data_IF_419242650595
#
_entry.id   IF_419242650595
#
_cell.length_a   1.000
_cell.length_b   1.000
_cell.length_c   1.000
_cell.angle_alpha   90.00
_cell.angle_beta   90.00
_cell.angle_gamma   90.00
#
_symmetry.space_group_name_H-M   'P 1'
#
loop_
_entity.id
_entity.type
_entity.pdbx_description
1 polymer ?
#
# COMPACT_ATOMS: atom_id res chain seq x y z
N UNK A 1 12.12 0.77 -11.78
CA UNK A 1 11.76 -0.01 -10.69
C UNK A 1 12.63 -1.63 -11.23
N UNK A 2 13.42 -1.45 -11.75
CA UNK A 2 14.10 -2.84 -12.31
C UNK A 2 14.25 -3.92 -11.47
N UNK A 3 14.76 -3.38 -10.01
CA UNK A 3 14.63 -4.22 -9.02
C UNK A 3 14.16 -5.11 -8.36
N UNK A 4 12.67 -3.98 -7.93
CA UNK A 4 11.25 -4.65 -7.71
C UNK A 4 10.78 -5.28 -8.80
N UNK A 5 10.67 -5.12 -9.73
CA UNK A 5 10.17 -6.09 -10.65
C UNK A 5 11.06 -7.79 -10.74
N UNK A 6 12.36 -7.20 -10.57
CA UNK A 6 13.04 -8.83 -10.46
C UNK A 6 12.85 -10.09 -9.42
N UNK A 7 12.44 -8.47 -8.26
CA UNK A 7 12.28 -9.24 -7.13
C UNK A 7 10.92 -10.11 -7.25
N UNK A 8 9.48 -9.21 -7.81
CA UNK A 8 8.29 -9.80 -8.01
C UNK A 8 8.28 -11.10 -8.63
N UNK A 9 8.93 -10.83 -9.53
CA UNK A 9 9.43 -12.24 -10.74
C UNK A 9 9.84 -13.69 -10.13
N UNK A 10 10.34 -13.76 -8.93
CA UNK A 10 11.00 -14.34 -8.41
C UNK A 10 10.18 -14.54 -6.94
N UNK A 11 9.54 -13.63 -6.66
CA UNK A 11 8.54 -14.29 -5.14
C UNK A 11 7.04 -14.81 -6.00
N UNK A 12 6.87 -14.83 -6.91
CA UNK A 12 5.66 -15.05 -7.89
C UNK A 12 5.88 -16.67 -8.36
N UNK A 13 7.28 -16.73 -8.65
CA UNK A 13 7.22 -18.00 -8.84
C UNK A 13 7.37 -19.41 -7.84
N UNK A 14 7.23 -18.71 -7.23
CA UNK A 14 7.09 -19.69 -5.91
C UNK A 14 5.35 -20.06 -5.40
N UNK A 15 4.47 -19.67 -6.24
CA UNK A 15 2.83 -20.12 -6.03
C UNK A 15 2.36 -19.01 -4.80
N UNK A 16 2.84 -18.14 -4.95
CA UNK A 16 2.20 -16.61 -3.63
C UNK A 16 0.82 -16.74 -4.19
N UNK A 17 -0.45 -16.68 -3.21
CA UNK A 17 -1.69 -16.28 -3.46
C UNK A 17 -2.15 -14.93 -3.13
N UNK A 18 -1.59 -14.40 -2.86
CA UNK A 18 -1.58 -12.54 -2.51
C UNK A 18 -0.54 -11.83 -3.12
N UNK A 19 0.01 -10.93 -3.35
CA UNK A 19 1.18 -9.95 -3.25
C UNK A 19 0.37 -9.12 -2.51
N UNK A 20 1.63 -8.12 -1.48
CA UNK A 20 1.64 -6.86 -0.59
C UNK A 20 2.77 -6.04 -1.50
N UNK A 21 2.42 -4.85 -1.01
CA UNK A 21 3.83 -4.09 -0.68
C UNK A 21 3.53 -3.39 0.47
N UNK A 22 4.52 -3.22 1.24
CA UNK A 22 4.63 -3.07 2.67
C UNK A 22 5.69 -2.43 2.85
N UNK A 23 5.62 -2.11 4.17
CA UNK A 23 6.89 -0.46 4.87
C UNK A 23 7.58 0.22 3.41
N UNK A 24 6.63 0.77 2.96
CA UNK A 24 7.28 1.93 2.04
C UNK A 24 6.56 2.91 2.29
N UNK A 25 7.12 4.29 1.45
CA UNK A 25 6.69 5.23 1.76
C UNK A 25 5.37 5.47 0.65
N UNK A 26 4.41 5.91 1.17
CA UNK A 26 2.93 6.02 0.27
C UNK A 26 3.08 6.80 -1.38
N UNK A 27 4.42 7.40 -1.90
CA UNK A 27 5.08 7.71 -3.18
C UNK A 27 5.47 6.43 -4.01
N UNK A 28 6.08 4.89 -3.03
CA UNK A 28 6.76 4.23 -3.35
C UNK A 28 5.76 3.46 -3.78
N UNK A 29 4.86 3.23 -2.95
CA UNK A 29 3.71 2.00 -2.72
C UNK A 29 3.04 2.71 -4.49
N UNK A 30 2.29 4.06 -4.88
CA UNK A 30 1.81 4.06 -6.00
C UNK A 30 2.76 4.38 -6.85
N UNK A 31 4.04 4.49 -7.03
CA UNK A 31 5.28 3.83 -8.16
C UNK A 31 5.02 2.58 -8.14
N UNK A 32 5.24 1.82 -7.53
CA UNK A 32 5.19 -0.16 -7.53
C UNK A 32 3.83 -0.77 -8.04
N UNK A 33 2.40 -0.19 -7.77
CA UNK A 33 1.43 -0.95 -8.06
C UNK A 33 1.14 -0.63 -9.22
N UNK A 34 1.36 0.16 -10.82
CA UNK A 34 1.36 -0.35 -11.82
C UNK A 34 2.35 -1.40 -12.42
N UNK A 35 3.65 -1.87 -11.83
CA UNK A 35 4.48 -2.77 -12.22
C UNK A 35 3.99 -3.69 -11.30
N UNK A 36 3.43 -4.09 -10.54
CA UNK A 36 2.81 -5.21 -9.73
C UNK A 36 1.38 -5.53 -10.63
N UNK A 37 1.10 -4.89 -10.98
CA UNK A 37 -0.09 -5.35 -11.83
C UNK A 37 0.02 -5.77 -13.31
N UNK A 38 0.71 -5.42 -13.64
CA UNK A 38 1.58 -5.92 -15.03
C UNK A 38 2.00 -7.58 -14.91
N UNK A 39 2.14 -7.30 -13.45
CA UNK A 39 2.62 -9.30 -13.48
C UNK A 39 2.17 -10.26 -12.43
N UNK A 40 0.89 -9.56 -11.79
CA UNK A 40 0.17 -10.09 -10.97
C UNK A 40 -1.58 -10.31 -11.34
N UNK A 41 -2.13 -11.19 -11.41
CA UNK A 41 -3.67 -10.47 -11.47
C UNK A 41 -4.13 -11.09 -10.60
N UNK A 42 -3.66 -11.69 -9.46
CA UNK A 42 -4.35 -12.21 -7.68
C UNK A 42 -4.54 -10.83 -6.77
N UNK A 43 -5.03 -10.93 -6.05
CA UNK A 43 -5.46 -9.66 -4.54
C UNK A 43 -4.06 -9.29 -4.74
N UNK A 44 -4.28 -7.87 -4.06
CA UNK A 44 -3.26 -6.86 -4.27
C UNK A 44 -3.42 -6.35 -2.71
N UNK A 45 -2.48 -5.73 -1.69
CA UNK A 45 -2.61 -5.71 -0.62
C UNK A 45 -1.52 -4.37 -0.74
N UNK A 46 -1.98 -3.36 -0.14
CA UNK A 46 -0.40 -2.42 0.69
C UNK A 46 -0.97 -1.83 2.03
N UNK A 47 0.17 -1.64 2.76
CA UNK A 47 0.70 -1.37 3.76
C UNK A 47 1.98 -0.34 3.55
N UNK A 48 1.49 0.45 3.64
CA UNK A 48 2.46 1.54 3.25
C UNK A 48 2.90 2.31 5.45
N UNK A 49 3.88 2.95 4.92
CA UNK A 49 4.28 3.65 6.23
C UNK A 49 3.31 5.17 5.68
N UNK A 50 2.74 5.92 7.46
CA UNK A 50 2.49 7.05 7.10
C UNK A 50 3.74 7.93 7.24
N UNK A 51 4.54 8.04 7.42
CA UNK A 51 5.70 9.21 7.60
C UNK A 51 6.29 9.03 5.88
N UNK A 52 5.98 10.50 5.24
CA UNK A 52 6.49 10.63 4.20
C UNK A 52 8.12 10.92 4.09
N UNK A 53 9.12 11.59 4.86
CA UNK A 53 10.12 11.34 5.11
C UNK A 53 11.42 10.18 4.49
N UNK A 54 12.38 10.73 3.89
CA UNK A 54 13.38 9.44 3.26
C UNK A 54 13.32 8.88 4.78
N UNK A 55 13.65 7.09 4.20
CA UNK A 55 14.63 5.85 4.71
C UNK A 55 15.25 6.09 5.87
N UNK A 56 16.10 7.29 5.64
CA UNK A 56 17.01 7.90 6.45
C UNK A 56 17.12 8.47 7.93
N UNK A 57 15.45 8.47 7.70
CA UNK A 57 15.13 8.93 9.47
C UNK A 57 15.41 7.31 10.26
N UNK A 58 16.33 7.48 11.41
CA UNK A 58 16.29 6.77 12.02
C UNK A 58 14.80 6.52 13.37
N UNK A 59 14.33 5.12 13.10
CA UNK A 59 13.90 4.92 14.08
C UNK A 59 13.15 5.48 15.65
N UNK A 60 13.66 6.84 15.93
CA UNK A 60 13.96 7.17 17.30
C UNK A 60 13.03 8.51 16.67
N UNK A 61 12.95 9.05 15.32
CA UNK A 61 12.64 10.33 15.19
C UNK A 61 10.79 10.69 15.72
N UNK A 62 10.06 10.41 16.94
CA UNK A 62 8.76 10.44 17.41
C UNK A 62 8.36 12.01 16.35
N UNK A 63 8.96 12.17 15.54
CA UNK A 63 7.96 13.38 15.27
C UNK A 63 7.34 13.07 13.91
N UNK A 64 6.18 12.56 14.28
CA UNK A 64 5.54 12.40 12.86
C UNK A 64 4.94 13.80 12.16
N UNK A 65 5.61 14.97 12.36
CA UNK A 65 5.21 16.13 11.51
C UNK A 65 4.97 15.99 9.97
N UNK A 66 5.70 14.70 9.53
CA UNK A 66 5.04 14.45 7.65
C UNK A 66 4.11 13.37 7.88
N UNK A 67 3.48 13.08 8.59
CA UNK A 67 2.78 11.72 8.45
C UNK A 67 1.36 12.12 7.85
N UNK A 68 1.28 11.52 6.82
CA UNK A 68 -0.30 11.82 6.26
C UNK A 68 -1.62 11.55 7.43
N UNK A 69 -2.15 12.48 7.28
CA UNK A 69 -3.43 13.04 7.96
C UNK A 69 -4.35 11.66 7.56
N UNK A 70 -5.07 11.34 8.20
CA UNK A 70 -6.32 10.41 8.19
C UNK A 70 -7.05 10.62 7.14
N UNK A 71 -7.62 11.82 7.23
CA UNK A 71 -8.20 12.03 5.73
C UNK A 71 -7.39 11.85 4.42
N UNK A 72 -6.02 12.66 4.26
CA UNK A 72 -5.65 12.51 3.00
C UNK A 72 -5.38 10.87 2.55
N UNK A 73 -5.11 10.24 3.65
CA UNK A 73 -4.89 8.53 3.37
C UNK A 73 -5.93 8.11 2.80
N UNK A 74 -7.19 8.29 3.05
CA UNK A 74 -8.63 7.83 2.91
C UNK A 74 -8.71 8.56 1.44
N UNK A 75 -8.48 9.53 0.65
CA UNK A 75 -8.45 9.87 -0.28
C UNK A 75 -7.43 9.14 -1.41
N UNK A 76 -6.43 8.46 -0.50
CA UNK A 76 -5.22 7.99 -1.49
C UNK A 76 -5.81 6.25 -1.45
N UNK A 77 -6.47 6.03 -0.44
CA UNK A 77 -6.76 4.62 -0.80
C UNK A 77 -8.24 4.52 -1.83
N UNK A 78 -8.83 5.79 -1.59
CA UNK A 78 -9.97 5.37 -2.70
C UNK A 78 -9.00 5.13 -4.05
N UNK A 79 -8.14 6.01 -4.58
CA UNK A 79 -7.35 5.98 -5.66
C UNK A 79 -6.85 4.27 -5.79
N UNK A 80 -6.39 3.63 -5.18
CA UNK A 80 -5.89 2.24 -4.99
C UNK A 80 -6.61 1.67 -5.19
N UNK A 81 -7.92 1.74 -4.21
CA UNK A 81 -8.88 0.50 -4.81
C UNK A 81 -9.55 1.10 -6.08
N UNK A 82 -9.55 2.20 -7.32
CA UNK A 82 -10.29 2.06 -7.89
C UNK A 82 -9.14 1.37 -9.17
N UNK A 83 -7.51 1.26 -8.78
CA UNK A 83 -6.71 0.44 -9.24
C UNK A 83 -6.82 -0.45 -8.70
N UNK A 84 -7.66 -1.37 -8.22
CA UNK A 84 -7.49 -2.71 -8.13
C UNK A 84 -7.12 -3.57 -7.01
N UNK A 85 -6.11 -2.61 -5.46
CA UNK A 85 -6.23 -2.94 -4.67
C UNK A 85 -7.11 -3.48 -3.47
N UNK A 86 -7.51 -4.39 -3.30
CA UNK A 86 -8.42 -4.97 -2.60
C UNK A 86 -8.18 -5.56 -0.80
N UNK A 87 -6.71 -5.46 -0.66
CA UNK A 87 -6.53 -5.28 1.04
C UNK A 87 -5.50 -3.95 1.56
N UNK A 88 -5.93 -3.01 2.48
CA UNK A 88 -5.92 -1.73 2.66
C UNK A 88 -5.75 -1.95 3.97
N UNK A 89 -4.47 -1.90 4.84
CA UNK A 89 -4.21 -1.30 5.77
C UNK A 89 -2.78 -0.52 6.19
N UNK A 90 -1.90 -0.43 7.21
CA UNK A 90 -0.79 0.67 7.30
C UNK A 90 0.48 -0.23 8.13
N UNK A 91 1.21 0.18 7.95
CA UNK A 91 2.65 0.19 8.47
C UNK A 91 3.12 0.90 9.78
N UNK A 92 4.66 1.33 9.57
CA UNK A 92 4.51 2.44 10.56
C UNK A 92 4.05 3.56 10.78
N UNK A 93 3.27 3.76 11.69
CA UNK A 93 2.77 5.07 11.80
C UNK A 93 1.20 4.80 11.97
N UNK A 94 0.79 3.77 11.14
CA UNK A 94 -0.31 3.80 11.26
C UNK A 94 -1.31 3.42 12.37
N UNK A 95 -2.49 4.05 12.71
CA UNK A 95 -3.20 3.31 14.18
C UNK A 95 -4.62 3.71 13.68
N UNK A 96 -5.17 3.20 14.76
CA UNK A 96 -6.36 3.10 14.46
C UNK A 96 -7.07 4.12 14.14
N UNK A 97 -7.00 5.63 14.40
CA UNK A 97 -7.51 6.37 13.95
C UNK A 97 -7.49 6.52 12.46
N UNK A 98 -6.71 6.00 11.68
CA UNK A 98 -6.82 6.22 10.13
C UNK A 98 -7.01 5.14 9.58
N UNK A 99 -7.31 4.13 10.15
CA UNK A 99 -8.30 2.55 9.96
C UNK A 99 -9.72 2.63 9.99
N UNK A 100 -9.91 3.15 11.02
CA UNK A 100 -11.73 3.54 11.41
C UNK A 100 -12.41 4.43 10.21
N UNK A 101 -11.66 5.42 9.84
CA UNK A 101 -11.87 6.22 8.60
C UNK A 101 -12.01 5.29 7.54
N UNK A 102 -11.15 4.79 6.95
CA UNK A 102 -11.32 3.48 6.07
C UNK A 102 -12.50 2.75 5.74
N UNK A 103 -12.53 2.45 7.12
CA UNK A 103 -13.40 1.34 6.85
C UNK A 103 -15.01 1.37 7.16
N UNK A 104 -15.06 2.62 7.15
CA UNK A 104 -16.33 3.72 6.73
C UNK A 104 -16.39 4.24 5.34
N UNK A 105 -15.45 4.42 4.89
CA UNK A 105 -15.36 5.08 3.58
C UNK A 105 -15.17 4.33 2.22
N UNK A 106 -14.50 3.20 2.36
CA UNK A 106 -14.13 1.83 1.40
C UNK A 106 -14.98 1.47 1.29
N UNK A 107 -15.39 0.91 0.33
CA UNK A 107 -16.52 -0.85 -0.56
C UNK A 107 -16.52 -1.39 0.80
N UNK A 108 -17.84 -2.33 1.15
CA UNK A 108 -17.58 -3.65 1.62
C UNK A 108 -17.02 -4.55 1.22
N UNK A 109 -17.47 -4.88 -0.35
CA UNK A 109 -17.16 -5.95 -1.55
C UNK A 109 -16.67 -4.76 -2.46
N UNK A 110 -15.53 -5.60 -2.88
CA UNK A 110 -14.99 -5.04 -4.35
C UNK A 110 -14.86 -6.16 -5.01
N UNK A 111 -14.82 -5.91 -6.23
CA UNK A 111 -15.20 -7.26 -7.40
C UNK A 111 -14.07 -8.08 -7.75
N UNK A 112 -13.44 -9.13 -8.03
CA UNK A 112 -12.30 -8.99 -8.46
C UNK A 112 -11.29 -8.06 -9.68
N UNK A 113 -10.51 -8.12 -9.21
CA UNK A 113 -9.52 -7.40 -10.14
C UNK A 113 -9.30 -8.49 -11.70
N UNK A 114 -10.28 -8.10 -12.62
CA UNK A 114 -9.89 -9.06 -13.33
C UNK A 114 -9.98 -8.03 -14.45
N UNK A 115 -9.23 -8.34 -15.88
CA UNK A 115 -9.70 -8.52 -16.78
C UNK A 115 -10.42 -7.06 -17.25
#
# INVERSE_FOLDING_TARGET
LPVFETSLYTLLAVGAEVATICHSTIEATSAALPVMQKHWDGPIGVYPDADRSDYLRTYRDDTTDNAISPEAYVEITKNWVEQGVQIIGGCCGFEIEYIRPLREALPKKIGNRST
#
